data_IF_860559865683
#
_entry.id   IF_860559865683
#
_cell.length_a   1.000
_cell.length_b   1.000
_cell.length_c   1.000
_cell.angle_alpha   90.00
_cell.angle_beta   90.00
_cell.angle_gamma   90.00
#
_symmetry.space_group_name_H-M   'P 1'
#
loop_
_entity.id
_entity.type
_entity.pdbx_description
1 polymer ?
#
# COMPACT_ATOMS: atom_id res chain seq x y z
N UNK A 1 6.46 8.90 -0.95
CA UNK A 1 5.55 7.90 0.10
C UNK A 1 4.04 8.33 -0.40
N UNK A 2 3.47 7.40 -1.39
CA UNK A 2 2.90 7.81 -2.04
C UNK A 2 1.59 6.16 -1.31
N UNK A 3 0.42 6.80 -0.82
CA UNK A 3 -0.37 6.08 0.21
C UNK A 3 -1.59 5.82 -0.29
N UNK A 4 -2.23 4.45 -0.25
CA UNK A 4 -3.78 3.92 -0.96
C UNK A 4 -4.90 4.89 0.22
N UNK A 5 -5.50 5.42 -0.28
CA UNK A 5 -6.58 6.34 -0.01
C UNK A 5 -7.91 6.16 0.53
N UNK A 6 -8.37 4.86 -0.52
CA UNK A 6 -9.51 4.46 -0.71
C UNK A 6 -9.55 3.27 -1.94
N UNK A 7 -10.56 2.17 -1.56
CA UNK A 7 -10.35 1.20 -2.46
C UNK A 7 -12.07 1.09 -3.27
N UNK A 8 -11.99 1.17 -4.10
CA UNK A 8 -13.41 1.02 -5.21
C UNK A 8 -13.37 -0.21 -5.78
N UNK A 9 -14.45 -1.15 -5.98
CA UNK A 9 -15.02 -2.51 -6.64
C UNK A 9 -13.99 -2.74 -7.75
N UNK A 10 -13.34 -2.12 -8.53
CA UNK A 10 -12.68 -2.19 -10.16
C UNK A 10 -11.29 -1.19 -9.74
N UNK A 11 -11.22 -0.16 -9.10
CA UNK A 11 -9.89 0.20 -8.76
C UNK A 11 -9.25 0.83 -7.55
N UNK A 12 -8.09 1.16 -7.07
CA UNK A 12 -7.34 1.18 -6.00
C UNK A 12 -7.48 2.79 -6.15
N UNK A 13 -7.32 3.86 -4.97
CA UNK A 13 -7.12 5.32 -5.01
C UNK A 13 -6.06 5.27 -4.60
N UNK A 14 -5.15 5.66 -5.27
CA UNK A 14 -3.27 6.13 -4.54
C UNK A 14 -3.40 7.21 -4.39
N UNK A 15 -2.97 8.48 -3.44
CA UNK A 15 -2.87 9.61 -2.91
C UNK A 15 -0.73 10.13 -2.87
N UNK A 16 -0.79 10.59 -3.90
CA UNK A 16 0.99 11.12 -4.22
C UNK A 16 1.08 12.39 -3.24
N UNK A 17 2.57 12.18 -3.06
CA UNK A 17 3.13 13.38 -2.26
C UNK A 17 2.88 14.60 -2.78
N UNK A 18 2.53 15.02 -4.14
CA UNK A 18 2.69 16.25 -4.72
C UNK A 18 0.96 16.10 -4.62
N UNK A 19 0.32 15.81 -3.60
CA UNK A 19 -0.60 16.04 -3.58
C UNK A 19 -2.45 15.45 -4.52
N UNK A 20 -1.85 15.12 -5.47
CA UNK A 20 -2.68 14.54 -6.84
C UNK A 20 -2.71 13.23 -6.55
N UNK A 21 -3.80 12.39 -7.04
CA UNK A 21 -4.61 10.97 -6.85
C UNK A 21 -4.46 10.34 -8.24
N UNK A 22 -4.20 9.50 -8.09
CA UNK A 22 -3.93 8.36 -9.60
C UNK A 22 -5.09 7.40 -8.84
N UNK A 23 -5.48 6.41 -9.92
CA UNK A 23 -6.42 5.66 -10.24
C UNK A 23 -5.72 4.15 -10.75
N UNK A 24 -5.55 2.90 -10.05
CA UNK A 24 -5.17 2.36 -10.72
C UNK A 24 -5.95 1.21 -10.30
N UNK A 25 -6.14 0.22 -11.52
CA UNK A 25 -7.18 -1.29 -11.33
C UNK A 25 -6.70 -1.88 -10.63
N UNK A 26 -7.79 -3.13 -10.16
CA UNK A 26 -7.17 -4.13 -9.42
C UNK A 26 -6.19 -5.07 -9.77
N UNK A 27 -6.52 -5.12 -11.10
CA UNK A 27 -6.26 -6.29 -12.20
C UNK A 27 -4.45 -6.35 -12.36
N UNK A 28 -4.07 -4.75 -11.88
CA UNK A 28 -2.72 -4.27 -12.30
C UNK A 28 -1.92 -4.92 -10.86
N UNK A 29 -2.72 -4.94 -9.75
CA UNK A 29 -1.64 -5.28 -8.78
C UNK A 29 -1.84 -7.09 -8.18
N UNK A 30 -0.76 -7.57 -7.88
CA UNK A 30 -0.40 -8.72 -7.35
C UNK A 30 -1.19 -9.03 -6.17
N UNK A 31 -1.54 -8.18 -5.32
CA UNK A 31 -1.01 -8.20 -3.81
C UNK A 31 -2.49 -7.63 -3.26
N UNK A 32 -3.05 -8.64 -2.18
CA UNK A 32 -4.25 -7.58 -1.19
C UNK A 32 -4.08 -6.32 -1.28
N UNK A 33 -4.57 -5.26 -1.08
CA UNK A 33 -4.10 -3.73 -1.76
C UNK A 33 -5.33 -3.10 -0.05
N UNK A 34 -4.84 -2.29 0.71
CA UNK A 34 -5.81 -2.07 2.35
C UNK A 34 -5.14 -0.92 2.10
N UNK A 35 -6.49 0.23 2.36
CA UNK A 35 -6.66 1.27 3.31
C UNK A 35 -5.42 1.42 4.02
N UNK A 36 -5.12 2.93 3.50
CA UNK A 36 -3.54 3.00 4.62
C UNK A 36 -2.36 2.63 3.99
N UNK A 37 -1.81 1.48 3.24
CA UNK A 37 -1.12 0.80 2.53
C UNK A 37 0.10 1.93 1.55
N UNK A 38 1.11 1.39 2.41
CA UNK A 38 2.53 2.36 1.64
C UNK A 38 3.01 1.64 0.64
N UNK A 39 2.68 2.46 -0.85
CA UNK A 39 3.07 1.73 -2.41
C UNK A 39 3.88 2.99 -2.77
N UNK A 40 4.57 2.23 -3.79
CA UNK A 40 5.97 2.57 -5.18
C UNK A 40 4.85 2.30 -5.98
N UNK A 41 5.02 3.54 -7.13
CA UNK A 41 4.27 3.75 -8.34
C UNK A 41 5.46 4.12 -9.22
N UNK A 42 5.73 2.70 -9.80
CA UNK A 42 6.83 2.46 -11.12
C UNK A 42 5.92 2.94 -12.58
N UNK A 43 6.64 3.80 -13.56
CA UNK A 43 5.59 3.47 -14.86
C UNK A 43 7.14 3.30 -15.68
N UNK A 44 6.50 1.64 -16.42
CA UNK A 44 6.69 1.06 -17.43
C UNK A 44 6.36 1.29 -18.91
N UNK A 45 6.26 2.51 -19.39
CA UNK A 45 5.70 2.67 -20.71
C UNK A 45 4.42 3.36 -20.02
N UNK A 46 3.28 1.97 -20.89
CA UNK A 46 1.71 2.48 -21.05
C UNK A 46 1.50 1.65 -19.68
N UNK A 47 2.41 0.50 -19.22
CA UNK A 47 2.14 0.08 -17.79
C UNK A 47 2.75 0.72 -16.57
N UNK A 48 1.67 0.89 -15.51
CA UNK A 48 1.60 1.17 -14.30
C UNK A 48 2.05 -0.45 -12.57
N UNK A 49 3.03 0.03 -12.72
CA UNK A 49 3.51 -1.38 -11.24
C UNK A 49 3.43 -0.55 -10.39
N UNK A 50 2.45 -1.04 -8.95
CA UNK A 50 2.47 -0.88 -8.11
C UNK A 50 2.85 -2.03 -7.19
N UNK A 51 4.38 -1.66 -6.01
CA UNK A 51 4.68 -2.24 -5.52
C UNK A 51 4.33 -2.09 -3.46
N UNK A 52 3.81 -2.84 -3.21
CA UNK A 52 4.23 -2.12 -1.70
C UNK A 52 4.78 -2.36 -0.84
N UNK A 53 4.98 -1.33 -0.48
CA UNK A 53 6.30 -1.11 0.93
C UNK A 53 5.68 -1.54 1.78
N UNK A 54 6.70 -2.86 2.45
CA UNK A 54 6.30 -3.81 3.41
C UNK A 54 6.56 -2.56 4.77
N UNK A 55 5.34 -2.10 5.16
CA UNK A 55 5.30 -1.46 6.35
C UNK A 55 6.10 -2.66 7.29
N UNK A 56 7.39 -2.61 7.80
CA UNK A 56 7.92 -3.14 9.13
C UNK A 56 6.82 -3.30 10.36
N UNK A 57 5.57 -4.52 9.84
CA UNK A 57 5.29 -4.99 10.97
C UNK A 57 6.17 -5.23 12.35
N UNK A 58 6.53 -4.26 13.02
CA UNK A 58 7.42 -4.30 14.38
C UNK A 58 6.50 -5.55 15.08
N UNK A 59 7.57 -6.54 15.19
CA UNK A 59 7.15 -8.16 15.55
C UNK A 59 6.63 -7.71 16.95
N UNK A 60 5.27 -7.32 17.16
CA UNK A 60 5.07 -7.15 18.99
C UNK A 60 5.48 -7.89 19.25
N UNK A 61 6.92 -7.62 20.09
CA UNK A 61 7.21 -7.93 21.39
C UNK A 61 6.21 -8.34 22.40
N UNK A 62 6.08 -9.88 22.26
CA UNK A 62 5.73 -10.29 23.34
C UNK A 62 6.61 -10.25 24.72
N UNK A 63 6.30 -9.20 25.37
CA UNK A 63 6.98 -9.12 26.69
C UNK A 63 5.83 -10.13 28.04
N UNK A 64 6.83 -11.49 27.88
CA UNK A 64 6.17 -12.25 29.19
C UNK A 64 7.11 -11.65 30.21
N UNK A 65 6.36 -10.92 30.93
CA UNK A 65 6.40 -11.01 31.98
C UNK A 65 6.06 -12.19 33.17
N UNK A 66 6.94 -12.67 33.00
CA UNK A 66 6.76 -13.85 34.50
C UNK A 66 7.52 -13.30 35.49
N UNK A 67 6.67 -13.23 36.20
CA UNK A 67 6.23 -12.65 38.01
C UNK A 67 6.67 -14.10 38.51
N UNK A 68 7.76 -14.10 39.06
CA UNK A 68 8.43 -14.84 40.61
C UNK A 68 8.96 -13.84 41.75
#
# INVERSE_FOLDING_TARGET
>A
MNKIIKLEADYLVVAKEDGTTIRVPLETIDFDATVEDLVEIYYDGPNVILHRLEQKKEPFKTVLISTV
#
